data_IF_533469869997
#
_entry.id   IF_533469869997
#
_cell.length_a   1.000
_cell.length_b   1.000
_cell.length_c   1.000
_cell.angle_alpha   90.00
_cell.angle_beta   90.00
_cell.angle_gamma   90.00
#
_symmetry.space_group_name_H-M   'P 1'
#
loop_
_entity.id
_entity.type
_entity.pdbx_description
1 polymer ?
#
# COMPACT_ATOMS: atom_id res chain seq x y z
N UNK A 1 -2.52 -14.87 8.67
CA UNK A 1 -1.94 -15.07 7.47
C UNK A 1 -1.05 -13.97 6.73
N UNK A 2 -0.39 -13.93 6.82
CA UNK A 2 0.56 -12.68 5.37
C UNK A 2 1.80 -13.49 4.66
N UNK A 3 1.87 -14.82 3.88
CA UNK A 3 3.03 -15.04 3.61
C UNK A 3 3.52 -14.16 2.25
N UNK A 4 5.07 -13.18 2.52
CA UNK A 4 5.53 -12.83 1.36
C UNK A 4 4.94 -11.75 0.88
N UNK A 5 4.41 -10.91 1.88
CA UNK A 5 4.28 -8.94 1.05
C UNK A 5 5.30 -8.53 2.19
N UNK A 6 6.08 -8.03 1.19
CA UNK A 6 6.86 -6.53 2.11
C UNK A 6 5.92 -5.54 2.51
N UNK A 7 5.99 -6.07 4.01
CA UNK A 7 5.81 -4.40 4.38
C UNK A 7 6.89 -3.28 5.18
N UNK A 8 6.51 -2.32 5.72
CA UNK A 8 7.50 -1.34 6.14
C UNK A 8 6.64 -0.06 7.03
N UNK A 9 6.85 -0.42 8.21
CA UNK A 9 5.99 0.44 9.44
C UNK A 9 6.86 1.86 9.57
N UNK A 10 6.38 2.88 9.17
CA UNK A 10 6.98 4.12 9.85
C UNK A 10 5.87 4.88 11.28
N UNK A 11 6.48 5.00 11.81
CA UNK A 11 6.24 6.57 13.07
C UNK A 11 5.86 7.26 12.31
N UNK A 12 4.81 8.55 12.37
CA UNK A 12 5.23 10.27 12.75
C UNK A 12 4.89 10.59 13.85
N UNK A 13 5.70 11.87 13.90
CA UNK A 13 5.65 12.55 15.33
C UNK A 13 4.09 13.08 15.91
N UNK A 14 3.09 13.58 14.60
CA UNK A 14 1.85 13.84 15.15
C UNK A 14 1.35 12.64 14.11
N UNK A 15 -0.37 13.06 15.13
CA UNK A 15 -1.14 11.92 14.55
C UNK A 15 -1.96 12.56 13.55
N UNK A 16 -2.12 11.61 12.66
CA UNK A 16 -2.87 12.10 11.62
C UNK A 16 -4.38 11.46 10.88
N UNK A 17 -5.22 11.66 10.29
CA UNK A 17 -6.47 11.01 9.91
C UNK A 17 -5.15 10.06 7.94
N UNK A 18 -5.92 9.55 7.36
CA UNK A 18 -5.64 8.93 6.03
C UNK A 18 -5.74 10.16 5.12
N UNK A 19 -6.29 10.66 5.32
CA UNK A 19 -7.04 11.99 4.58
C UNK A 19 -6.00 13.39 4.86
N UNK A 20 -5.86 13.52 6.28
CA UNK A 20 -5.03 14.42 6.25
C UNK A 20 -3.54 14.56 5.95
N UNK A 21 -3.09 12.76 6.25
CA UNK A 21 -1.47 11.99 5.76
C UNK A 21 -1.81 12.80 4.56
N UNK A 22 -2.72 12.19 3.52
CA UNK A 22 -2.66 11.97 2.34
C UNK A 22 -2.38 13.78 1.53
N UNK A 23 -3.06 14.38 2.12
CA UNK A 23 -2.96 16.11 1.91
C UNK A 23 -1.45 16.62 2.53
N UNK A 24 -0.94 16.11 3.55
CA UNK A 24 0.66 16.39 3.89
C UNK A 24 1.39 16.05 3.04
N UNK A 25 1.30 14.82 2.32
CA UNK A 25 2.50 13.83 1.30
C UNK A 25 2.01 14.28 0.06
N UNK A 26 0.52 14.62 -0.37
CA UNK A 26 0.79 14.62 -2.04
C UNK A 26 1.30 15.70 -2.90
N UNK A 27 1.63 16.67 -2.52
CA UNK A 27 2.40 17.31 -3.08
C UNK A 27 3.88 17.26 -3.12
N UNK A 28 4.61 16.01 -3.21
CA UNK A 28 5.78 15.47 -3.10
C UNK A 28 6.10 14.91 -3.61
N UNK A 29 7.27 14.83 -4.14
CA UNK A 29 8.00 13.66 -5.66
C UNK A 29 8.22 12.85 -4.73
N UNK A 30 7.46 11.64 -4.94
CA UNK A 30 7.86 10.06 -4.61
C UNK A 30 8.91 9.59 -5.76
N UNK A 31 9.48 8.33 -5.45
CA UNK A 31 10.24 7.25 -6.24
C UNK A 31 9.04 6.69 -6.99
N UNK A 32 7.92 6.08 -5.97
CA UNK A 32 6.75 5.56 -6.07
C UNK A 32 5.97 6.20 -7.40
N UNK A 33 5.84 7.69 -7.43
CA UNK A 33 4.91 8.22 -8.17
C UNK A 33 4.20 9.01 -7.25
N UNK A 34 3.10 9.86 -7.94
CA UNK A 34 2.13 10.26 -7.12
C UNK A 34 0.98 9.62 -6.17
N UNK A 35 1.13 10.05 -5.17
CA UNK A 35 -0.03 9.66 -4.25
C UNK A 35 -1.29 10.15 -4.36
N UNK A 36 -2.42 8.66 -4.36
CA UNK A 36 -3.98 9.22 -4.40
C UNK A 36 -4.76 8.29 -3.50
N UNK A 37 -5.80 8.85 -2.79
CA UNK A 37 -6.78 8.42 -1.98
C UNK A 37 -7.40 7.26 -2.82
N UNK A 38 -7.59 6.31 -2.34
CA UNK A 38 -8.15 5.25 -2.94
C UNK A 38 -9.68 4.68 -2.24
N UNK A 39 -10.70 4.33 -2.57
CA UNK A 39 -11.64 3.38 -1.95
C UNK A 39 -11.21 1.96 -2.06
N UNK A 40 -11.16 1.50 -1.30
CA UNK A 40 -10.75 -0.05 -1.14
C UNK A 40 -11.84 -0.86 -0.26
N UNK A 41 -13.34 -1.17 -0.83
CA UNK A 41 -14.22 -1.95 0.61
C UNK A 41 -14.24 -0.45 1.00
N UNK A 42 -14.96 -0.70 2.10
CA UNK A 42 -15.37 -0.19 3.27
C UNK A 42 -13.87 0.70 4.43
N UNK A 43 -13.00 0.52 3.47
CA UNK A 43 -11.63 1.73 3.92
C UNK A 43 -11.32 2.51 2.97
N UNK A 44 -10.52 3.42 3.09
CA UNK A 44 -9.59 4.37 2.55
C UNK A 44 -8.20 4.41 2.37
N UNK A 45 -7.72 4.16 1.82
CA UNK A 45 -6.40 4.00 1.74
C UNK A 45 -5.45 4.61 0.85
N UNK A 46 -4.36 5.08 0.74
CA UNK A 46 -3.72 5.71 0.01
C UNK A 46 -2.67 4.79 -0.89
N UNK A 47 -2.49 5.15 -2.50
CA UNK A 47 -2.14 4.19 -3.67
C UNK A 47 -0.85 4.77 -4.07
N UNK A 48 -0.26 4.07 -4.69
CA UNK A 48 0.53 5.00 -5.40
C UNK A 48 0.40 4.39 -6.82
N UNK A 49 1.22 4.53 -7.93
CA UNK A 49 0.49 3.89 -9.62
C UNK A 49 0.93 2.71 -9.45
N UNK A 50 0.24 1.97 -9.52
CA UNK A 50 -0.19 0.43 -10.19
C UNK A 50 1.08 -0.26 -10.91
N UNK A 51 2.26 -0.65 -10.88
CA UNK A 51 3.44 -1.54 -11.72
C UNK A 51 2.32 -2.49 -12.76
N UNK A 52 1.13 -3.40 -12.04
CA UNK A 52 0.33 -4.05 -12.16
C UNK A 52 -0.58 -4.07 -11.37
N UNK A 53 -1.55 -5.56 -11.85
CA UNK A 53 -3.04 -5.75 -10.99
C UNK A 53 -2.28 -6.48 -9.57
N UNK A 54 -1.16 -6.82 -9.71
CA UNK A 54 -0.51 -7.45 -8.34
C UNK A 54 0.22 -6.66 -7.48
N UNK A 55 0.72 -5.52 -8.30
CA UNK A 55 2.09 -4.87 -7.74
C UNK A 55 1.61 -3.53 -7.64
N UNK A 56 1.05 -2.89 -6.37
CA UNK A 56 1.04 -1.86 -6.13
C UNK A 56 1.51 -1.10 -4.53
N UNK A 57 1.83 -0.12 -5.04
CA UNK A 57 2.11 0.70 -3.12
C UNK A 57 1.14 1.09 -2.56
N UNK A 58 0.93 0.79 -1.66
CA UNK A 58 -0.43 1.05 -0.27
C UNK A 58 0.01 2.08 0.82
N UNK A 59 -0.32 2.60 1.22
CA UNK A 59 -0.01 3.59 2.85
C UNK A 59 -1.52 3.42 3.25
N UNK A 60 -1.97 2.71 4.96
CA UNK A 60 -2.51 1.99 5.30
C UNK A 60 -2.23 2.74 6.90
N UNK A 61 -3.09 3.56 7.20
CA UNK A 61 -2.65 3.55 8.93
C UNK A 61 -2.91 2.39 9.48
N UNK A 62 -1.78 2.17 10.93
CA UNK A 62 -1.91 1.13 11.61
C UNK A 62 -2.17 1.07 12.68
N UNK A 63 -3.37 0.52 12.99
CA UNK A 63 -4.04 0.77 14.27
C UNK A 63 -5.29 1.24 14.29
N UNK A 64 -6.31 0.70 15.61
CA UNK A 64 -7.89 1.40 15.61
C UNK A 64 -7.48 2.58 16.00
N UNK A 65 -8.79 3.60 15.66
CA UNK A 65 -9.31 4.65 15.70
C UNK A 65 -9.33 5.93 14.64
N UNK A 66 -9.74 7.10 14.69
CA UNK A 66 -9.69 8.03 13.07
C UNK A 66 -8.32 8.78 13.06
N UNK A 67 -7.66 8.52 14.08
CA UNK A 67 -6.00 9.08 13.52
C UNK A 67 -5.06 8.37 14.53
N UNK A 68 -3.94 8.30 13.33
CA UNK A 68 -2.74 7.48 13.77
C UNK A 68 -1.67 8.03 14.10
N UNK A 69 -0.19 7.66 14.98
CA UNK A 69 0.91 8.14 14.14
C UNK A 69 1.84 6.96 13.73
N UNK A 70 1.14 6.15 13.26
CA UNK A 70 1.91 4.93 12.58
C UNK A 70 0.87 4.12 11.17
N UNK A 71 1.79 4.36 10.05
CA UNK A 71 1.56 4.03 8.99
C UNK A 71 2.07 2.68 8.56
N UNK A 72 1.59 1.83 8.03
CA UNK A 72 2.06 0.47 6.86
C UNK A 72 1.90 1.09 5.50
N UNK A 73 3.00 0.57 5.23
CA UNK A 73 3.72 0.94 3.55
C UNK A 73 3.99 -0.51 3.09
N UNK A 74 3.16 -0.81 2.49
CA UNK A 74 2.85 -2.57 1.75
C UNK A 74 2.77 -2.62 0.72
N UNK A 75 2.98 -3.70 -0.10
CA UNK A 75 3.03 -4.32 -1.62
C UNK A 75 1.57 -4.42 -1.19
N UNK A 76 0.60 -4.43 -2.07
CA UNK A 76 -0.46 -4.92 -2.63
C UNK A 76 -0.90 -4.78 -3.63
N UNK A 77 -2.24 -5.71 -4.25
CA UNK A 77 -2.31 -5.90 -5.54
C UNK A 77 -3.33 -4.43 -5.63
N UNK A 78 -3.50 -3.99 -7.14
CA UNK A 78 -4.48 -2.51 -7.37
C UNK A 78 -5.43 -2.31 -6.60
N UNK A 79 -5.98 -1.27 -6.32
CA UNK A 79 -7.02 -1.11 -5.37
C UNK A 79 -8.13 -0.30 -5.83
N UNK A 80 -9.06 -0.27 -5.49
CA UNK A 80 -10.61 0.13 -5.93
C UNK A 80 -11.74 -0.98 -6.01
N UNK A 81 -13.10 -0.57 -5.86
CA UNK A 81 -13.94 -1.30 -5.83
C UNK A 81 -14.47 -2.35 -6.70
N UNK A 82 -13.93 -2.45 -7.69
CA UNK A 82 -14.16 -3.47 -8.97
C UNK A 82 -12.92 -4.45 -8.94
N UNK A 83 -11.90 -3.90 -8.42
CA UNK A 83 -10.87 -4.65 -8.13
C UNK A 83 -11.07 -5.59 -6.79
N UNK A 84 -11.70 -5.19 -5.79
CA UNK A 84 -11.93 -6.13 -4.44
C UNK A 84 -12.89 -7.41 -5.35
N UNK A 85 -13.89 -7.43 -6.16
CA UNK A 85 -14.75 -8.20 -6.63
C UNK A 85 -13.35 -9.45 -7.49
N UNK A 86 -13.23 -8.69 -7.96
CA UNK A 86 -12.21 -9.10 -9.08
C UNK A 86 -11.39 -10.44 -8.18
N UNK A 87 -10.63 -9.71 -7.31
CA UNK A 87 -9.61 -10.80 -6.55
C UNK A 87 -10.06 -11.46 -5.43
N UNK A 88 -11.35 -10.78 -4.88
CA UNK A 88 -12.31 -12.02 -4.14
C UNK A 88 -12.84 -13.30 -5.21
N UNK A 89 -12.92 -12.98 -6.17
CA UNK A 89 -13.16 -14.20 -7.62
C UNK A 89 -12.00 -14.72 -8.45
N UNK A 90 -10.66 -13.79 -8.13
CA UNK A 90 -9.65 -14.66 -8.28
C UNK A 90 -9.47 -15.80 -7.29
N UNK A 91 -9.27 -15.21 -5.97
CA UNK A 91 -8.93 -15.80 -5.14
C UNK A 91 -9.47 -17.29 -4.82
N UNK A 92 -11.01 -16.99 -4.51
CA UNK A 92 -11.75 -18.14 -5.01
C UNK A 92 -11.60 -19.25 -5.98
N UNK A 93 -10.96 -18.83 -7.30
CA UNK A 93 -10.82 -19.44 -8.47
C UNK A 93 -9.13 -19.99 -8.60
N UNK A 94 -8.34 -19.39 -8.14
CA UNK A 94 -6.96 -20.03 -7.62
C UNK A 94 -6.74 -20.86 -6.28
N UNK A 95 -7.66 -21.30 -5.19
CA UNK A 95 -7.37 -21.63 -4.56
C UNK A 95 -6.17 -21.86 -3.15
N UNK A 96 -6.24 -20.51 -3.07
CA UNK A 96 -4.61 -20.16 -2.15
C UNK A 96 -3.68 -20.42 -2.86
N UNK A 97 -3.12 -21.26 -3.46
CA UNK A 97 -2.41 -22.19 -3.88
C UNK A 97 -0.88 -21.73 -5.12
N UNK A 98 -1.80 -20.71 -5.80
CA UNK A 98 -0.58 -19.67 -6.38
C UNK A 98 -0.57 -18.32 -5.77
N UNK A 99 -0.34 -18.57 -4.61
CA UNK A 99 -0.43 -16.94 -3.54
C UNK A 99 0.98 -17.61 -2.89
N UNK A 100 1.02 -18.55 -2.66
CA UNK A 100 2.25 -19.60 -2.11
C UNK A 100 3.66 -20.22 -2.87
N UNK A 101 3.59 -19.40 -3.71
CA UNK A 101 4.62 -19.72 -5.03
C UNK A 101 4.78 -18.93 -6.16
N UNK A 102 5.27 -17.44 -5.80
CA UNK A 102 6.34 -16.91 -6.98
C UNK A 102 6.21 -16.57 -7.78
N UNK A 103 5.26 -16.38 -8.32
CA UNK A 103 5.90 -15.18 -9.31
C UNK A 103 7.06 -13.54 -8.95
N UNK A 104 7.81 -13.88 -8.56
CA UNK A 104 9.05 -13.22 -8.39
C UNK A 104 8.95 -12.83 -9.54
N UNK A 105 8.31 -11.91 -10.38
CA UNK A 105 8.17 -10.99 -11.42
C UNK A 105 9.06 -9.62 -10.81
N UNK A 106 9.55 -9.34 -11.95
CA UNK A 106 10.67 -8.19 -12.29
C UNK A 106 9.86 -6.92 -11.44
N UNK A 107 8.30 -6.71 -11.70
CA UNK A 107 7.64 -5.84 -11.15
C UNK A 107 7.59 -6.31 -9.57
N UNK A 108 7.41 -7.35 -8.84
CA UNK A 108 7.62 -7.87 -7.84
C UNK A 108 9.20 -7.11 -6.98
N UNK A 109 10.00 -7.33 -7.42
CA UNK A 109 11.33 -6.92 -7.14
C UNK A 109 11.51 -5.17 -6.87
N UNK A 110 10.89 -4.61 -7.91
CA UNK A 110 10.47 -3.41 -8.17
C UNK A 110 9.33 -2.52 -6.98
N UNK A 111 8.73 -3.48 -6.75
CA UNK A 111 7.72 -2.80 -5.94
C UNK A 111 7.59 -2.60 -4.52
N UNK A 112 8.69 -3.53 -4.15
CA UNK A 112 9.24 -4.13 -3.07
C UNK A 112 10.11 -3.24 -2.96
N UNK A 113 10.95 -2.70 -3.63
CA UNK A 113 12.00 -1.54 -3.68
C UNK A 113 11.46 -0.17 -3.44
N UNK A 114 10.08 0.05 -4.16
CA UNK A 114 9.50 1.16 -3.79
C UNK A 114 8.57 0.98 -2.87
N UNK A 115 8.54 0.07 -1.84
CA UNK A 115 7.93 0.50 -0.84
C UNK A 115 9.25 0.71 0.36
N UNK A 116 10.43 0.21 0.16
CA UNK A 116 11.27 0.22 0.73
C UNK A 116 11.56 2.16 0.68
N UNK A 117 11.64 2.70 -0.38
CA UNK A 117 11.85 3.86 -0.77
C UNK A 117 10.96 4.96 0.04
N UNK A 118 9.77 4.72 -0.45
CA UNK A 118 8.27 5.34 -0.20
C UNK A 118 8.35 5.69 1.82
N UNK A 119 8.89 4.49 2.42
CA UNK A 119 9.00 4.20 3.84
C UNK A 119 9.91 4.97 4.41
N UNK A 120 11.23 5.24 3.62
CA UNK A 120 12.38 5.80 3.56
C UNK A 120 12.38 7.31 3.07
N UNK A 121 11.72 7.89 2.63
CA UNK A 121 11.44 9.10 1.93
C UNK A 121 10.05 9.75 3.12
N UNK A 122 8.84 9.06 3.47
CA UNK A 122 8.24 9.20 4.75
C UNK A 122 9.15 9.54 5.90
N UNK A 123 10.03 8.57 6.27
CA UNK A 123 10.76 8.58 7.76
C UNK A 123 11.62 9.89 7.54
N UNK A 124 12.21 10.33 6.56
CA UNK A 124 12.87 11.97 6.74
C UNK A 124 12.09 13.26 5.79
N UNK A 125 10.90 12.92 5.99
CA UNK A 125 10.00 13.79 5.97
C UNK A 125 9.71 14.27 7.60
N UNK A 126 9.63 13.61 8.55
CA UNK A 126 9.85 13.78 9.89
C UNK A 126 8.00 14.42 10.32
N UNK A 127 7.84 13.70 9.38
CA UNK A 127 6.10 14.30 9.50
C UNK A 127 5.40 14.12 11.20
#
# INVERSE_FOLDING_TARGET
MAFGVKVKNIKTQNSYTIESFFDAIKDKEFTAGTPSLTKHGMATVITFPALDSQNQVWIMKSGFGKETQKFSIQKSTQAGMDNVAKNAALDSITGGLFSVGGMVSENTKKCEKLVDATAKELSEMNL
#
